data_IF_205445602971
#
_entry.id   IF_205445602971
#
_cell.length_a   1.000
_cell.length_b   1.000
_cell.length_c   1.000
_cell.angle_alpha   90.00
_cell.angle_beta   90.00
_cell.angle_gamma   90.00
#
_symmetry.space_group_name_H-M   'P 1'
#
loop_
_entity.id
_entity.type
_entity.pdbx_description
1 polymer ?
#
# COMPACT_ATOMS: atom_id res chain seq x y z
N UNK A 1 40.71 -78.53 -68.22
CA UNK A 1 40.33 -77.43 -67.96
C UNK A 1 39.08 -76.96 -66.89
N UNK A 2 40.10 -76.33 -65.48
CA UNK A 2 39.06 -76.27 -64.09
C UNK A 2 38.15 -75.10 -64.22
N UNK A 3 36.86 -75.33 -63.90
CA UNK A 3 36.42 -74.03 -63.82
C UNK A 3 36.73 -73.50 -62.58
N UNK A 4 36.64 -71.87 -62.58
CA UNK A 4 37.14 -71.24 -61.72
C UNK A 4 35.37 -70.94 -60.71
N UNK A 5 35.17 -71.05 -59.53
CA UNK A 5 33.75 -70.73 -59.11
C UNK A 5 34.37 -69.43 -58.01
N UNK A 6 33.50 -68.41 -58.38
CA UNK A 6 33.67 -67.01 -57.82
C UNK A 6 32.80 -66.98 -56.58
N UNK A 7 33.44 -67.13 -56.00
CA UNK A 7 32.80 -66.48 -54.12
C UNK A 7 32.14 -65.23 -53.96
N UNK A 8 31.28 -64.62 -53.97
CA UNK A 8 30.35 -63.76 -53.67
C UNK A 8 30.42 -63.49 -52.31
N UNK A 9 31.10 -62.73 -51.41
CA UNK A 9 31.13 -61.98 -50.35
C UNK A 9 29.91 -60.86 -50.04
N UNK A 10 29.04 -61.56 -49.03
CA UNK A 10 28.23 -60.06 -48.98
C UNK A 10 28.77 -59.26 -47.87
N UNK A 11 29.03 -57.85 -48.75
CA UNK A 11 28.96 -56.80 -47.78
C UNK A 11 27.71 -56.46 -46.95
N UNK A 12 28.66 -56.63 -45.80
CA UNK A 12 26.84 -56.15 -44.76
C UNK A 12 27.54 -54.57 -44.17
N UNK A 13 26.51 -53.32 -44.76
CA UNK A 13 26.60 -51.86 -44.79
C UNK A 13 25.87 -52.10 -43.62
N UNK A 14 26.24 -51.73 -42.37
CA UNK A 14 25.60 -51.34 -41.11
C UNK A 14 25.83 -49.64 -41.33
N UNK A 15 24.17 -49.34 -41.15
CA UNK A 15 23.84 -48.23 -41.73
C UNK A 15 23.64 -47.81 -40.03
N UNK A 16 24.87 -46.83 -39.91
CA UNK A 16 24.79 -45.56 -38.85
C UNK A 16 23.27 -44.93 -38.95
N UNK A 17 22.42 -45.36 -38.02
CA UNK A 17 21.23 -44.62 -38.12
C UNK A 17 21.80 -43.33 -37.36
N UNK A 18 22.02 -42.23 -37.40
CA UNK A 18 22.67 -40.90 -36.19
C UNK A 18 21.31 -40.18 -36.61
N UNK A 19 20.68 -40.41 -35.60
CA UNK A 19 19.11 -39.60 -35.34
C UNK A 19 19.91 -38.11 -34.84
N UNK A 20 19.43 -37.31 -36.22
CA UNK A 20 19.68 -35.79 -36.12
C UNK A 20 18.26 -35.87 -35.41
N UNK A 21 18.57 -34.94 -34.03
CA UNK A 21 17.89 -34.55 -33.39
C UNK A 21 17.51 -32.92 -34.21
N UNK A 22 16.52 -32.88 -35.27
CA UNK A 22 16.47 -31.69 -35.28
C UNK A 22 15.82 -30.56 -34.63
N UNK A 23 16.93 -29.57 -34.22
CA UNK A 23 16.33 -28.86 -33.27
C UNK A 23 15.28 -27.90 -34.39
N UNK A 24 14.46 -27.64 -33.59
CA UNK A 24 13.13 -27.10 -34.80
C UNK A 24 13.93 -25.50 -35.05
N UNK A 25 13.13 -25.27 -36.17
CA UNK A 25 13.77 -24.28 -36.87
C UNK A 25 13.05 -23.24 -36.28
N UNK A 26 12.54 -22.91 -34.66
CA UNK A 26 11.93 -22.10 -34.10
C UNK A 26 13.19 -21.45 -33.16
N UNK A 27 14.03 -22.86 -32.88
CA UNK A 27 15.31 -22.78 -32.26
C UNK A 27 16.63 -21.97 -32.38
N UNK A 28 16.27 -22.04 -34.30
CA UNK A 28 17.26 -21.06 -35.01
C UNK A 28 16.76 -20.06 -35.08
N UNK A 29 15.65 -19.69 -34.77
CA UNK A 29 14.90 -17.97 -35.19
C UNK A 29 15.18 -17.69 -33.70
N UNK A 30 15.55 -17.90 -33.01
CA UNK A 30 15.45 -17.30 -31.50
C UNK A 30 16.72 -16.10 -30.76
N UNK A 31 16.26 -14.65 -30.87
CA UNK A 31 17.18 -13.99 -30.89
C UNK A 31 18.18 -14.32 -29.95
N UNK A 32 17.76 -15.12 -28.34
CA UNK A 32 18.90 -15.38 -27.51
C UNK A 32 17.95 -16.12 -26.52
N UNK A 33 18.80 -16.84 -25.30
CA UNK A 33 17.51 -16.99 -23.99
C UNK A 33 16.79 -16.63 -23.35
N UNK A 34 15.60 -16.80 -22.76
CA UNK A 34 15.44 -15.96 -21.72
C UNK A 34 16.07 -16.31 -20.42
N UNK A 35 15.39 -15.49 -19.57
CA UNK A 35 15.82 -15.44 -18.13
C UNK A 35 15.68 -17.00 -17.19
N UNK A 36 16.35 -17.12 -15.99
CA UNK A 36 16.20 -18.45 -15.24
C UNK A 36 14.89 -18.33 -15.24
N UNK A 37 14.16 -17.62 -14.64
CA UNK A 37 13.11 -17.31 -14.34
C UNK A 37 11.93 -18.21 -15.39
N UNK A 38 12.39 -18.13 -16.44
CA UNK A 38 11.44 -18.02 -17.92
C UNK A 38 11.53 -19.40 -17.98
N UNK A 39 13.09 -20.05 -18.10
CA UNK A 39 13.50 -21.26 -18.32
C UNK A 39 12.74 -22.31 -19.08
N UNK A 40 11.63 -22.82 -18.16
CA UNK A 40 10.80 -24.01 -18.65
C UNK A 40 9.85 -23.46 -19.66
N UNK A 41 9.65 -22.84 -19.89
CA UNK A 41 8.69 -22.20 -21.50
C UNK A 41 9.27 -21.72 -22.39
N UNK A 42 10.84 -21.71 -22.47
CA UNK A 42 11.25 -21.27 -23.31
C UNK A 42 11.72 -21.87 -24.70
N UNK A 43 10.92 -23.12 -24.52
CA UNK A 43 10.83 -23.57 -25.97
C UNK A 43 9.29 -23.76 -26.94
N UNK A 44 8.52 -23.40 -26.01
CA UNK A 44 7.26 -22.45 -26.52
C UNK A 44 7.00 -21.19 -26.59
N UNK A 45 7.17 -20.88 -27.66
CA UNK A 45 7.37 -19.98 -27.98
C UNK A 45 5.55 -19.14 -28.22
N UNK A 46 4.89 -20.13 -28.13
CA UNK A 46 3.08 -19.82 -27.79
C UNK A 46 2.98 -19.16 -26.77
N UNK A 47 3.63 -19.52 -25.67
CA UNK A 47 3.59 -18.94 -24.41
C UNK A 47 3.12 -17.59 -24.17
N UNK A 48 4.32 -17.16 -24.92
CA UNK A 48 4.86 -15.62 -25.00
C UNK A 48 4.58 -15.10 -26.22
N UNK A 49 4.17 -15.53 -27.38
CA UNK A 49 3.67 -14.50 -28.44
C UNK A 49 2.44 -15.34 -29.58
N UNK A 50 1.86 -14.40 -29.99
CA UNK A 50 0.85 -14.61 -30.66
C UNK A 50 1.15 -13.48 -32.01
N UNK A 51 0.89 -15.19 -32.98
CA UNK A 51 1.46 -15.14 -34.49
C UNK A 51 0.81 -13.86 -35.07
N UNK A 52 1.80 -12.89 -35.39
CA UNK A 52 1.46 -11.62 -36.08
C UNK A 52 0.60 -10.41 -35.28
N UNK A 53 0.26 -10.61 -33.75
CA UNK A 53 -0.29 -9.80 -32.95
C UNK A 53 0.37 -9.55 -31.70
N UNK A 54 1.56 -8.47 -32.06
CA UNK A 54 2.37 -7.92 -31.05
C UNK A 54 1.88 -7.58 -29.59
N UNK A 55 0.67 -6.31 -29.95
CA UNK A 55 0.38 -5.63 -29.23
C UNK A 55 -0.81 -7.14 -28.16
N UNK A 56 -0.56 -7.98 -28.30
CA UNK A 56 -1.18 -9.26 -27.71
C UNK A 56 -0.64 -10.00 -26.77
N UNK A 57 0.65 -9.54 -26.65
CA UNK A 57 1.91 -10.21 -25.51
C UNK A 57 1.70 -9.86 -24.19
N UNK A 58 1.21 -8.36 -23.84
CA UNK A 58 0.72 -8.16 -22.34
C UNK A 58 0.03 -9.11 -21.64
N UNK A 59 -0.85 -9.31 -22.88
CA UNK A 59 -2.31 -10.45 -22.08
C UNK A 59 -1.66 -11.83 -21.81
N UNK A 60 -0.82 -12.61 -22.09
CA UNK A 60 0.15 -13.38 -22.02
C UNK A 60 1.21 -13.46 -20.87
N UNK A 61 1.68 -12.72 -20.82
CA UNK A 61 2.37 -12.42 -19.65
C UNK A 61 1.31 -12.19 -18.55
N UNK A 62 0.39 -11.73 -18.60
CA UNK A 62 -0.61 -12.00 -17.48
C UNK A 62 -1.19 -12.87 -16.60
N UNK A 63 -0.88 -13.53 -17.39
CA UNK A 63 -1.96 -15.32 -17.44
C UNK A 63 -0.64 -15.74 -16.17
N UNK A 64 0.47 -15.88 -16.12
CA UNK A 64 1.24 -15.99 -15.15
C UNK A 64 1.38 -15.03 -13.87
N UNK A 65 1.78 -13.56 -14.47
CA UNK A 65 2.15 -12.90 -13.46
C UNK A 65 0.14 -12.26 -13.26
N UNK A 66 -0.15 -13.13 -12.55
CA UNK A 66 -1.45 -12.96 -11.79
C UNK A 66 -1.49 -11.84 -10.42
N UNK A 67 -0.32 -11.59 -9.94
CA UNK A 67 -0.51 -10.55 -8.87
C UNK A 67 -0.28 -9.15 -9.94
N UNK A 68 0.78 -9.20 -10.74
CA UNK A 68 0.76 -7.78 -11.14
C UNK A 68 -0.88 -7.54 -12.25
N UNK A 69 -1.37 -8.83 -12.62
CA UNK A 69 -2.85 -8.59 -13.83
C UNK A 69 -4.00 -8.02 -12.03
N UNK A 70 -4.01 -8.56 -11.02
CA UNK A 70 -4.12 -8.11 -10.60
C UNK A 70 -4.27 -6.37 -9.80
N UNK A 71 -3.06 -6.58 -9.37
CA UNK A 71 -2.87 -4.66 -9.41
C UNK A 71 -3.17 -3.64 -10.34
N UNK A 72 -2.90 -4.31 -11.65
CA UNK A 72 -3.35 -3.60 -13.35
C UNK A 72 -4.85 -3.30 -12.79
N UNK A 73 -5.74 -4.11 -12.45
CA UNK A 73 -7.16 -4.21 -12.56
C UNK A 73 -7.52 -3.69 -11.29
N UNK A 74 -7.35 -3.84 -9.95
CA UNK A 74 -7.28 -2.72 -8.93
C UNK A 74 -6.97 -1.53 -8.85
N UNK A 75 -6.10 -0.47 -9.83
CA UNK A 75 -5.54 0.37 -9.74
C UNK A 75 -4.06 0.20 -8.27
N UNK A 76 -3.75 -0.36 -8.12
CA UNK A 76 -2.98 -0.76 -6.87
C UNK A 76 -1.58 -1.15 -7.44
N UNK A 77 -0.65 -0.60 -7.02
CA UNK A 77 0.94 -0.57 -6.71
C UNK A 77 1.45 0.45 -7.95
N UNK A 78 2.91 -0.17 -8.58
CA UNK A 78 3.15 1.07 -10.05
C UNK A 78 2.70 0.62 -10.95
N UNK A 79 2.81 -0.68 -11.21
CA UNK A 79 1.78 -1.57 -12.63
C UNK A 79 0.42 -0.84 -12.47
N UNK A 80 -0.68 -0.72 -11.62
CA UNK A 80 -1.80 -0.24 -11.45
C UNK A 80 -1.96 1.32 -11.67
N UNK A 81 -0.74 1.85 -11.50
CA UNK A 81 -0.99 3.63 -11.89
C UNK A 81 0.00 3.91 -12.39
N UNK A 82 0.34 2.54 -13.64
CA UNK A 82 0.58 3.46 -15.03
C UNK A 82 -0.10 3.43 -15.74
N UNK A 83 -0.23 4.52 -16.84
CA UNK A 83 -1.09 4.55 -18.32
C UNK A 83 -0.61 3.42 -19.20
N UNK A 84 -1.74 2.50 -19.83
CA UNK A 84 -1.83 1.70 -20.81
C UNK A 84 -0.12 1.53 -21.09
N UNK A 85 0.33 0.52 -20.94
CA UNK A 85 1.60 0.22 -21.13
C UNK A 85 1.89 -0.92 -21.49
N UNK A 86 2.49 -1.37 -22.68
CA UNK A 86 3.19 -2.51 -23.28
C UNK A 86 4.13 -3.23 -22.24
N UNK A 87 4.00 -4.32 -21.82
CA UNK A 87 5.19 -5.27 -20.87
C UNK A 87 6.31 -5.23 -21.68
N UNK A 88 6.38 -5.19 -22.73
CA UNK A 88 7.79 -4.99 -23.44
C UNK A 88 8.52 -3.77 -23.36
N UNK A 89 7.20 -2.45 -23.16
CA UNK A 89 7.87 -1.41 -23.30
C UNK A 89 9.01 -0.92 -22.26
N UNK A 90 9.18 -1.75 -21.21
CA UNK A 90 9.94 -1.60 -19.96
C UNK A 90 10.84 -3.00 -19.64
N UNK A 91 10.48 -4.52 -20.07
CA UNK A 91 10.93 -5.55 -19.69
C UNK A 91 11.17 -6.10 -21.30
N UNK A 92 12.16 -6.72 -21.54
CA UNK A 92 12.57 -7.47 -22.35
C UNK A 92 13.43 -8.26 -22.67
N UNK A 93 12.89 -10.08 -22.83
CA UNK A 93 13.74 -10.70 -23.11
C UNK A 93 14.45 -11.03 -23.66
N UNK A 94 14.70 -12.24 -23.62
CA UNK A 94 15.78 -13.39 -24.96
C UNK A 94 17.27 -12.19 -24.91
N UNK A 95 17.40 -11.63 -23.45
CA UNK A 95 18.96 -10.80 -23.23
C UNK A 95 19.75 -12.20 -22.17
N UNK A 96 19.65 -13.60 -22.24
CA UNK A 96 20.17 -14.37 -21.47
C UNK A 96 19.72 -14.75 -20.23
N UNK A 97 20.05 -16.09 -19.72
CA UNK A 97 19.72 -16.64 -18.34
C UNK A 97 19.75 -15.71 -16.84
N UNK A 98 20.63 -14.68 -16.98
CA UNK A 98 21.10 -13.89 -16.15
C UNK A 98 20.76 -12.11 -16.34
N UNK A 99 19.97 -12.17 -17.29
CA UNK A 99 19.31 -10.53 -17.68
C UNK A 99 19.06 -10.51 -16.30
N UNK A 100 19.15 -9.06 -15.62
CA UNK A 100 18.01 -8.01 -15.18
C UNK A 100 16.99 -7.57 -15.95
N UNK A 101 15.83 -8.11 -16.57
CA UNK A 101 14.84 -7.96 -17.49
C UNK A 101 13.54 -6.47 -16.57
N UNK A 102 14.26 -6.46 -15.49
CA UNK A 102 13.38 -4.92 -14.55
C UNK A 102 13.87 -4.56 -13.85
N UNK A 103 14.80 -3.36 -14.56
CA UNK A 103 16.01 -3.03 -13.93
C UNK A 103 15.26 -1.69 -13.28
N UNK A 104 15.55 -1.51 -12.09
CA UNK A 104 14.89 -0.05 -11.17
C UNK A 104 15.83 0.81 -11.68
N UNK A 105 15.59 2.31 -12.16
CA UNK A 105 16.38 3.16 -11.98
C UNK A 105 16.19 4.11 -11.04
N UNK A 106 16.80 3.85 -9.57
CA UNK A 106 16.30 4.25 -8.60
C UNK A 106 16.05 5.99 -8.33
N UNK A 107 17.17 6.47 -9.60
CA UNK A 107 17.37 7.95 -9.58
C UNK A 107 15.89 8.75 -10.65
N UNK A 108 15.39 7.69 -11.20
CA UNK A 108 13.93 8.05 -11.85
C UNK A 108 12.72 7.43 -11.64
N UNK A 109 12.26 6.76 -10.94
CA UNK A 109 11.22 6.32 -10.39
C UNK A 109 10.50 7.35 -9.41
N UNK A 110 9.38 7.36 -10.14
CA UNK A 110 8.55 8.09 -9.51
C UNK A 110 7.57 7.56 -8.59
N UNK A 111 7.67 7.91 -6.82
CA UNK A 111 6.76 7.45 -6.28
C UNK A 111 4.87 8.13 -6.38
N UNK A 112 5.10 9.15 -7.26
CA UNK A 112 3.45 9.44 -7.51
C UNK A 112 2.92 8.45 -8.53
N UNK A 113 3.61 7.31 -8.69
CA UNK A 113 3.06 6.42 -9.57
C UNK A 113 2.68 5.02 -8.42
N UNK A 114 3.06 4.89 -7.20
CA UNK A 114 2.83 4.29 -6.05
C UNK A 114 1.66 4.25 -5.12
N UNK A 115 1.24 3.42 -4.25
CA UNK A 115 0.17 3.63 -3.74
C UNK A 115 1.02 4.57 -2.05
N UNK A 116 2.17 4.35 -2.43
CA UNK A 116 2.62 5.59 -1.06
C UNK A 116 2.82 6.38 -1.86
N UNK A 117 2.79 7.78 -1.95
CA UNK A 117 3.47 9.11 -2.85
C UNK A 117 4.34 9.29 -1.57
N UNK A 118 5.48 9.53 -1.86
CA UNK A 118 6.31 10.21 -0.73
C UNK A 118 5.74 11.95 -0.75
N UNK A 119 5.51 12.44 0.68
CA UNK A 119 5.46 13.83 0.52
C UNK A 119 5.92 14.07 2.33
N UNK A 120 5.86 15.47 2.31
CA UNK A 120 6.05 15.68 3.52
C UNK A 120 7.48 15.54 3.67
N UNK A 121 7.45 15.15 5.22
CA UNK A 121 9.32 14.20 5.69
C UNK A 121 9.46 13.40 5.15
N UNK A 122 8.46 12.34 4.25
CA UNK A 122 9.08 11.53 3.55
C UNK A 122 9.47 11.76 1.86
N UNK A 123 9.15 12.84 1.63
CA UNK A 123 9.76 13.74 0.25
C UNK A 123 11.12 13.94 0.70
N UNK A 124 11.37 14.37 2.28
CA UNK A 124 12.76 15.07 2.38
C UNK A 124 14.12 14.30 2.01
N UNK A 125 15.02 15.13 1.68
CA UNK A 125 16.57 14.54 0.90
C UNK A 125 17.14 13.33 1.60
N UNK A 126 16.76 13.39 3.13
CA UNK A 126 17.64 11.76 4.23
C UNK A 126 16.47 10.80 4.09
N UNK A 127 15.54 11.04 3.59
CA UNK A 127 15.04 9.27 3.15
C UNK A 127 15.60 8.69 2.17
N UNK A 128 15.80 7.17 2.18
CA UNK A 128 16.73 6.59 1.43
C UNK A 128 15.97 5.24 1.08
N UNK A 129 15.82 4.83 -0.46
CA UNK A 129 15.34 3.67 -0.50
C UNK A 129 14.88 2.50 0.44
N UNK A 130 16.32 2.21 1.03
CA UNK A 130 16.22 0.97 2.11
C UNK A 130 15.77 1.33 3.35
N UNK A 131 15.49 2.49 3.85
CA UNK A 131 14.81 2.91 4.78
C UNK A 131 13.25 2.30 4.80
N UNK A 132 12.81 1.98 3.75
CA UNK A 132 11.65 1.94 3.51
C UNK A 132 11.30 0.62 2.46
N UNK A 133 12.84 0.27 1.59
CA UNK A 133 12.63 -1.21 1.20
C UNK A 133 14.02 -1.80 1.57
N UNK A 134 13.05 -3.26 2.41
CA UNK A 134 14.85 -4.22 2.89
C UNK A 134 14.95 -5.06 1.80
N UNK A 135 16.37 -5.23 2.30
CA UNK A 135 17.04 -6.12 0.95
C UNK A 135 16.76 -7.63 0.97
N UNK A 136 16.43 -8.26 -0.05
CA UNK A 136 16.03 -9.51 -0.26
C UNK A 136 14.66 -9.52 -0.41
N UNK A 137 13.56 -8.55 -0.19
CA UNK A 137 12.11 -8.29 -0.61
C UNK A 137 11.81 -7.81 -1.43
N UNK A 138 10.53 -7.76 -2.70
CA UNK A 138 10.35 -7.05 -3.70
C UNK A 138 9.90 -5.96 -2.99
N UNK A 139 9.98 -4.58 -3.73
CA UNK A 139 9.64 -3.33 -3.61
C UNK A 139 7.87 -2.60 -3.73
N UNK A 140 7.68 -3.76 -3.79
CA UNK A 140 5.73 -3.97 -3.65
C UNK A 140 5.58 -4.21 -2.31
N UNK A 141 6.28 -4.96 -1.49
CA UNK A 141 6.35 -5.59 -0.28
C UNK A 141 5.97 -4.44 1.15
N UNK A 142 6.32 -3.25 0.62
CA UNK A 142 7.18 -2.49 1.66
C UNK A 142 5.85 -1.96 2.38
N UNK A 143 5.69 -1.99 3.55
CA UNK A 143 4.47 -1.93 4.45
C UNK A 143 4.38 -0.63 4.35
N UNK A 144 3.19 0.57 3.98
CA UNK A 144 2.65 1.47 3.60
C UNK A 144 1.95 2.14 5.27
N UNK A 145 1.48 1.46 6.44
CA UNK A 145 0.70 1.90 7.77
C UNK A 145 2.08 2.47 8.24
N UNK A 146 1.22 3.38 8.54
CA UNK A 146 2.35 4.35 9.40
C UNK A 146 3.14 3.83 10.73
N UNK A 147 1.95 3.15 11.15
CA UNK A 147 2.41 1.94 12.32
C UNK A 147 3.59 0.98 12.41
N UNK A 148 3.80 0.69 10.83
CA UNK A 148 4.62 -0.65 10.77
C UNK A 148 6.30 -0.07 10.91
N UNK A 149 6.41 1.75 10.71
CA UNK A 149 7.67 2.43 11.12
C UNK A 149 7.63 3.06 12.50
N UNK A 150 6.63 3.72 12.48
CA UNK A 150 6.51 4.86 13.42
C UNK A 150 5.82 3.97 14.49
N UNK A 151 5.84 3.04 14.74
CA UNK A 151 5.00 2.11 16.13
C UNK A 151 5.72 2.57 17.28
N UNK A 152 7.59 3.27 17.38
CA UNK A 152 8.35 3.71 19.06
C UNK A 152 7.71 4.81 18.74
N UNK A 153 7.28 6.15 18.01
CA UNK A 153 7.04 7.21 17.47
C UNK A 153 5.82 7.41 18.27
N UNK A 154 4.69 6.45 18.29
CA UNK A 154 3.35 6.94 19.15
C UNK A 154 3.31 7.17 20.41
N UNK A 155 3.17 8.48 20.36
CA UNK A 155 3.08 8.89 21.94
C UNK A 155 1.50 8.39 22.31
N UNK A 156 0.78 7.76 22.22
CA UNK A 156 -0.51 7.50 22.56
C UNK A 156 -0.86 5.96 22.56
N UNK A 157 0.14 5.28 22.33
CA UNK A 157 0.65 4.13 22.95
C UNK A 157 -0.32 2.86 22.39
N UNK A 158 -0.75 3.11 21.49
CA UNK A 158 -1.79 1.96 20.46
C UNK A 158 -3.34 2.41 20.82
N UNK A 159 -3.61 3.78 21.69
CA UNK A 159 -5.09 3.94 22.59
C UNK A 159 -5.94 4.62 21.23
N UNK A 160 -5.34 4.63 20.17
CA UNK A 160 -6.29 5.75 19.14
C UNK A 160 -6.24 4.46 18.23
N UNK A 161 -5.86 3.57 17.91
CA UNK A 161 -5.71 2.84 17.22
C UNK A 161 -4.58 3.05 16.03
N UNK A 162 -4.86 2.59 14.84
CA UNK A 162 -3.58 2.58 13.59
C UNK A 162 -3.84 3.76 12.56
N UNK A 163 -4.93 4.21 12.61
CA UNK A 163 -5.77 5.00 11.68
C UNK A 163 -4.71 6.53 11.56
N UNK A 164 -3.67 6.68 12.11
CA UNK A 164 -2.87 7.76 12.14
C UNK A 164 -3.45 8.95 11.19
N UNK A 165 -3.32 8.75 10.47
CA UNK A 165 -4.34 9.47 8.96
C UNK A 165 -4.98 10.60 9.38
N UNK A 166 -6.31 9.84 9.78
CA UNK A 166 -7.20 10.31 10.30
C UNK A 166 -7.36 12.19 11.12
N UNK A 167 -6.10 11.85 11.39
CA UNK A 167 -5.22 13.49 12.77
C UNK A 167 -4.40 13.96 12.01
N UNK A 168 -3.91 12.87 11.56
CA UNK A 168 -2.19 13.57 11.16
C UNK A 168 -2.23 13.45 10.04
N UNK A 169 -0.96 14.79 9.48
CA UNK A 169 -0.66 14.29 7.89
C UNK A 169 0.60 14.43 7.92
N UNK A 170 1.50 13.92 6.45
CA UNK A 170 2.53 13.73 6.41
C UNK A 170 3.61 15.07 6.13
N UNK A 171 2.32 16.18 5.83
CA UNK A 171 3.16 17.54 5.57
C UNK A 171 3.09 17.98 6.77
N UNK A 172 2.40 18.15 7.99
CA UNK A 172 2.32 18.55 9.15
C UNK A 172 1.71 17.81 10.00
N UNK A 173 2.76 16.98 10.79
CA UNK A 173 2.18 16.01 11.80
C UNK A 173 1.92 16.89 13.29
N UNK A 174 2.58 17.87 13.34
CA UNK A 174 1.82 18.33 14.57
C UNK A 174 0.41 19.19 14.89
N UNK A 175 0.28 19.32 13.39
CA UNK A 175 -0.85 19.81 13.42
C UNK A 175 -2.44 19.05 12.92
N UNK A 176 -2.64 18.96 14.10
CA UNK A 176 -4.04 17.48 14.52
C UNK A 176 -5.35 17.99 14.16
N UNK A 177 -5.72 17.24 12.58
CA UNK A 177 -6.93 17.49 12.52
C UNK A 177 -7.87 17.11 13.11
N UNK A 178 -9.05 17.15 14.19
CA UNK A 178 -9.90 16.09 14.74
C UNK A 178 -11.44 16.82 14.80
N UNK A 179 -12.34 16.73 14.37
CA UNK A 179 -13.88 17.04 14.43
C UNK A 179 -14.50 16.49 15.37
N UNK A 180 -14.84 16.80 16.47
CA UNK A 180 -15.63 16.65 17.82
C UNK A 180 -16.98 16.72 17.37
N UNK A 181 -17.46 17.39 15.84
CA UNK A 181 -19.23 16.59 15.88
C UNK A 181 -19.26 15.60 15.67
N UNK A 182 -18.91 14.70 15.17
CA UNK A 182 -18.92 13.32 15.32
C UNK A 182 -18.64 12.82 16.77
N UNK A 183 -18.68 12.99 17.67
CA UNK A 183 -18.43 12.43 19.14
C UNK A 183 -19.65 12.86 19.83
N UNK A 184 -19.92 12.06 20.86
CA UNK A 184 -20.67 12.54 22.14
C UNK A 184 -20.46 13.47 22.55
N UNK A 185 -19.51 14.50 22.55
CA UNK A 185 -19.33 15.47 23.01
C UNK A 185 -18.96 16.80 22.34
N UNK A 186 -19.97 17.16 21.28
CA UNK A 186 -19.64 18.05 19.87
C UNK A 186 -18.85 19.39 20.45
N UNK A 187 -18.49 20.02 20.48
CA UNK A 187 -17.52 21.37 21.13
C UNK A 187 -18.08 22.33 20.29
N UNK A 188 -19.42 23.06 21.35
CA UNK A 188 -20.23 24.42 21.25
C UNK A 188 -20.03 25.21 21.81
N UNK A 189 -20.59 26.32 21.70
CA UNK A 189 -20.40 27.92 22.39
C UNK A 189 -18.75 27.93 23.05
N UNK A 190 -18.46 28.26 24.17
CA UNK A 190 -17.07 28.70 24.92
C UNK A 190 -16.45 27.27 24.56
N UNK A 191 -17.11 26.04 24.67
CA UNK A 191 -15.91 24.62 24.10
C UNK A 191 -15.00 24.70 23.11
N UNK A 192 -15.50 25.66 21.94
CA UNK A 192 -14.93 25.30 20.84
C UNK A 192 -13.64 25.79 21.02
N UNK A 193 -13.01 26.66 22.00
CA UNK A 193 -12.22 27.49 22.12
C UNK A 193 -11.13 26.76 22.90
N UNK A 194 -11.17 25.44 23.32
CA UNK A 194 -10.99 24.88 24.44
C UNK A 194 -9.68 24.28 23.74
N UNK A 195 -8.47 24.30 24.40
CA UNK A 195 -7.08 23.44 24.12
C UNK A 195 -7.62 22.27 24.01
N UNK A 196 -7.00 21.09 23.71
CA UNK A 196 -7.34 19.65 23.52
C UNK A 196 -6.89 19.12 25.36
N UNK A 197 -5.55 19.95 25.43
CA UNK A 197 -5.49 19.09 27.07
C UNK A 197 -6.12 19.84 28.12
N UNK A 198 -6.65 20.49 27.77
CA UNK A 198 -7.49 21.20 29.32
C UNK A 198 -8.18 20.27 29.11
N UNK A 199 -9.25 19.56 28.51
CA UNK A 199 -10.35 18.49 28.51
C UNK A 199 -9.02 16.85 28.41
N UNK A 200 -8.88 16.33 27.41
CA UNK A 200 -7.82 15.02 27.04
C UNK A 200 -6.30 15.35 28.35
N UNK A 201 -6.30 15.44 29.68
CA UNK A 201 -5.19 15.46 30.88
C UNK A 201 -4.70 13.68 30.12
N UNK A 202 -5.04 12.94 30.04
CA UNK A 202 -4.53 11.76 29.54
C UNK A 202 -4.31 11.55 27.71
N UNK A 203 -2.78 10.71 27.52
CA UNK A 203 -2.64 10.60 26.37
C UNK A 203 -3.25 9.58 25.42
N UNK A 204 -4.57 8.65 25.82
CA UNK A 204 -5.53 8.29 25.38
C UNK A 204 -6.41 8.83 24.63
N UNK A 205 -6.60 10.13 24.72
CA UNK A 205 -7.78 10.76 24.34
C UNK A 205 -9.07 10.22 24.52
N UNK A 206 -9.71 9.26 25.51
CA UNK A 206 -10.43 8.45 25.31
C UNK A 206 -11.45 8.51 26.74
N UNK A 207 -12.54 8.44 27.48
CA UNK A 207 -13.26 8.46 28.74
C UNK A 207 -12.73 9.73 29.38
N UNK A 208 -12.93 10.84 28.72
CA UNK A 208 -13.22 12.31 29.06
C UNK A 208 -14.30 12.59 29.44
N UNK A 209 -14.71 12.56 30.70
CA UNK A 209 -15.92 12.98 31.48
C UNK A 209 -16.82 14.39 30.68
N UNK A 210 -18.31 13.72 30.78
CA UNK A 210 -19.02 14.82 29.64
C UNK A 210 -19.85 15.53 31.05
N UNK A 211 -19.80 15.52 32.31
CA UNK A 211 -20.68 16.17 32.71
C UNK A 211 -20.06 17.48 32.97
N UNK A 212 -21.10 18.61 33.17
CA UNK A 212 -20.37 20.24 33.44
C UNK A 212 -19.65 20.12 34.65
N UNK A 213 -20.25 19.61 35.95
CA UNK A 213 -19.27 19.38 36.85
C UNK A 213 -18.05 18.49 36.96
N UNK A 214 -18.01 17.86 36.46
CA UNK A 214 -16.66 16.87 36.45
C UNK A 214 -15.54 17.99 36.06
N UNK A 215 -15.44 18.95 34.81
CA UNK A 215 -14.82 20.03 34.96
C UNK A 215 -14.80 21.37 35.57
N UNK A 216 -15.81 21.76 36.12
CA UNK A 216 -16.65 23.08 36.30
C UNK A 216 -17.08 22.84 37.96
N UNK A 217 -16.52 21.81 38.46
CA UNK A 217 -17.18 22.22 40.15
C UNK A 217 -15.91 22.94 40.67
N UNK A 218 -14.97 23.51 41.01
CA UNK A 218 -14.53 24.74 41.08
C UNK A 218 -15.24 25.97 40.79
N UNK A 219 -15.65 25.46 40.27
CA UNK A 219 -16.16 27.49 39.47
C UNK A 219 -17.97 27.18 40.53
N UNK A 220 -18.40 25.81 40.63
CA UNK A 220 -19.76 26.01 41.52
C UNK A 220 -19.41 26.09 42.68
N UNK A 221 -18.17 25.71 43.37
CA UNK A 221 -18.29 25.71 44.57
C UNK A 221 -17.39 27.14 45.01
N UNK A 222 -16.94 27.54 44.55
CA UNK A 222 -16.70 29.00 44.74
C UNK A 222 -17.86 30.27 44.26
N UNK A 223 -18.38 30.73 43.13
CA UNK A 223 -19.09 31.28 42.67
C UNK A 223 -20.08 31.36 42.24
N UNK A 224 -20.99 29.96 42.21
CA UNK A 224 -21.98 29.17 42.07
C UNK A 224 -22.80 28.66 42.92
N UNK A 225 -23.60 27.98 42.69
CA UNK A 225 -24.74 27.41 43.64
C UNK A 225 -23.99 26.65 44.90
N UNK A 226 -23.20 26.11 45.18
CA UNK A 226 -22.78 25.14 45.86
C UNK A 226 -22.80 23.72 46.11
N UNK A 227 -24.04 22.82 44.51
CA UNK A 227 -24.29 21.90 44.43
C UNK A 227 -25.66 21.91 44.97
N UNK A 228 -26.37 23.16 45.70
CA UNK A 228 -28.17 23.01 45.49
C UNK A 228 -28.78 23.11 44.77
N UNK A 229 -28.82 22.98 43.38
CA UNK A 229 -29.62 23.04 42.25
C UNK A 229 -29.35 21.51 41.83
N UNK A 230 -28.38 20.60 42.01
CA UNK A 230 -27.85 19.62 42.25
C UNK A 230 -26.74 19.68 40.58
N UNK A 231 -26.65 18.61 39.78
CA UNK A 231 -25.35 18.61 39.16
C UNK A 231 -25.80 18.08 37.34
N UNK A 232 -27.32 19.13 37.05
CA UNK A 232 -27.51 18.95 35.81
C UNK A 232 -27.94 20.28 35.22
N UNK A 233 -26.48 21.37 35.26
CA UNK A 233 -26.37 22.22 35.16
C UNK A 233 -26.80 23.25 33.58
N UNK A 234 -26.97 21.86 32.55
CA UNK A 234 -27.69 22.06 31.18
C UNK A 234 -29.04 22.28 31.56
N UNK A 235 -29.89 22.27 32.52
CA UNK A 235 -31.34 21.98 32.66
C UNK A 235 -31.30 24.05 32.95
N UNK A 236 -30.33 24.92 33.45
CA UNK A 236 -30.49 26.12 33.59
C UNK A 236 -29.27 26.88 32.75
N UNK A 237 -28.49 26.26 32.31
CA UNK A 237 -27.48 27.16 32.04
C UNK A 237 -27.07 26.70 30.37
N UNK A 238 -26.70 27.40 29.27
CA UNK A 238 -25.37 27.25 28.17
C UNK A 238 -24.45 27.28 27.96
N UNK A 239 -23.49 26.52 27.03
CA UNK A 239 -22.81 26.56 27.03
C UNK A 239 -21.75 27.59 26.24
N UNK A 240 -23.04 28.44 25.90
CA UNK A 240 -22.04 29.97 24.32
C UNK A 240 -22.77 30.76 25.71
N UNK A 241 -23.02 30.92 26.71
CA UNK A 241 -22.73 32.26 27.74
C UNK A 241 -23.68 31.55 29.15
N UNK A 242 -22.37 31.23 29.97
CA UNK A 242 -23.25 30.96 31.58
C UNK A 242 -24.00 31.60 32.27
N UNK A 243 -24.14 33.08 31.50
CA UNK A 243 -25.16 33.85 32.49
C UNK A 243 -26.33 34.09 32.24
N UNK A 244 -26.37 33.30 31.02
CA UNK A 244 -28.17 33.26 30.62
C UNK A 244 -28.20 31.80 30.93
N UNK A 245 -29.95 32.12 31.78
CA UNK A 245 -30.69 31.92 32.11
C UNK A 245 -31.60 30.95 31.57
N UNK A 246 -31.85 29.59 31.28
CA UNK A 246 -32.94 29.43 30.01
C UNK A 246 -34.18 28.57 30.88
N UNK A 247 -34.31 28.62 32.62
CA UNK A 247 -35.12 27.57 33.29
C UNK A 247 -36.03 28.17 33.54
N UNK A 248 -37.30 28.23 32.84
CA UNK A 248 -38.44 28.62 32.91
C UNK A 248 -39.55 27.98 34.17
N UNK A 249 -40.05 28.58 35.02
CA UNK A 249 -40.53 27.94 36.42
C UNK A 249 -41.95 27.24 35.85
N UNK A 250 -42.74 27.85 34.97
CA UNK A 250 -44.11 27.18 34.79
C UNK A 250 -43.55 26.12 33.61
N UNK A 251 -42.78 26.37 32.51
CA UNK A 251 -42.52 24.58 32.14
C UNK A 251 -41.53 23.79 32.83
N UNK A 252 -40.79 23.96 33.80
CA UNK A 252 -40.00 22.78 34.32
C UNK A 252 -39.98 22.72 35.90
N UNK A 253 -41.15 23.12 36.32
CA UNK A 253 -41.65 22.45 37.78
C UNK A 253 -43.08 21.84 37.87
N UNK A 254 -42.86 21.26 37.02
CA UNK A 254 -44.26 20.86 36.69
C UNK A 254 -44.42 19.42 36.88
#
# INVERSE_FOLDING_TARGET
MPRRVLRWLPVLLAGFIVSVHADSLESVLMPGKVIEGHAKVETDCQKCHVRFKKGAQSGMCLECHEDIARDAMQRRGYHGHLTEQECRACHTEHKGRNANIAPLDEKRFDHKLTDFPLKGGHAAAKVQCRDCHKPGKKHRDAPADCVACHQKDDTHKGSLGKSCGNCHSEQDWKTVRFDHSSTRFPLTGKHRDVGCKDCHADPKFKGAPMQCVACHKKDDDRKGHKGRFGRKCETCHVDRDWKVIIFNHDRDTK
#
